data_IF_056340140303
#
_entry.id   IF_056340140303
#
_cell.length_a   1.000
_cell.length_b   1.000
_cell.length_c   1.000
_cell.angle_alpha   90.00
_cell.angle_beta   90.00
_cell.angle_gamma   90.00
#
_symmetry.space_group_name_H-M   'P 1'
#
loop_
_entity.id
_entity.type
_entity.pdbx_description
1 polymer ?
#
# COMPACT_ATOMS: atom_id res chain seq x y z
N UNK A 1 -18.05 -13.59 6.97
CA UNK A 1 -17.93 -12.53 6.61
C UNK A 1 -17.34 -12.47 5.15
N UNK A 2 -17.52 -11.61 4.30
CA UNK A 2 -16.44 -11.80 3.05
C UNK A 2 -15.51 -10.91 3.07
N UNK A 3 -14.25 -11.47 2.53
CA UNK A 3 -12.60 -10.96 2.21
C UNK A 3 -12.58 -10.77 0.76
N UNK A 4 -12.07 -9.39 0.29
CA UNK A 4 -11.44 -8.94 -0.76
C UNK A 4 -10.27 -9.11 -0.63
N UNK A 5 -9.36 -9.99 -1.38
CA UNK A 5 -7.60 -9.86 -1.29
C UNK A 5 -7.55 -9.22 -2.50
N UNK A 6 -7.06 -7.95 -2.70
CA UNK A 6 -6.36 -6.87 -3.62
C UNK A 6 -5.01 -7.17 -4.09
N UNK A 7 -4.26 -7.17 -5.20
CA UNK A 7 -2.97 -7.69 -5.50
C UNK A 7 -2.86 -6.77 -7.31
N UNK A 8 -1.48 -5.95 -6.67
CA UNK A 8 -1.70 -5.25 -8.26
C UNK A 8 -0.92 -6.57 -9.67
N UNK A 9 -0.57 -8.02 -8.87
CA UNK A 9 -0.36 -8.66 -9.83
C UNK A 9 -0.32 -10.03 -9.56
N UNK A 10 -0.96 -11.26 -9.88
CA UNK A 10 -1.24 -12.71 -9.24
C UNK A 10 0.33 -13.02 -8.87
N UNK A 11 1.23 -12.65 -9.29
CA UNK A 11 2.83 -13.50 -9.03
C UNK A 11 2.80 -13.23 -7.67
N UNK A 12 2.35 -11.85 -7.10
CA UNK A 12 2.75 -11.04 -5.44
C UNK A 12 1.85 -11.81 -4.55
N UNK A 13 0.60 -12.72 -4.98
CA UNK A 13 -0.17 -13.45 -4.06
C UNK A 13 -0.56 -15.28 -4.38
N UNK A 14 0.63 -15.14 -5.53
CA UNK A 14 0.49 -16.55 -6.09
C UNK A 14 0.20 -18.05 -5.22
N UNK A 15 1.19 -17.75 -3.89
CA UNK A 15 1.41 -18.79 -2.85
C UNK A 15 -0.38 -18.67 -2.29
N UNK A 16 -0.83 -17.62 -2.57
CA UNK A 16 -2.25 -17.52 -1.82
C UNK A 16 -3.17 -18.16 -3.05
N UNK A 17 -3.33 -18.07 -3.94
CA UNK A 17 -3.98 -18.29 -5.35
C UNK A 17 -4.17 -19.82 -5.06
N UNK A 18 -2.32 -20.40 -5.18
CA UNK A 18 -2.11 -22.32 -5.32
C UNK A 18 -3.72 -22.30 -3.35
N UNK A 19 -3.46 -22.06 -2.68
CA UNK A 19 -3.95 -22.24 -1.30
C UNK A 19 -5.57 -22.19 -1.28
N UNK A 20 -5.94 -21.23 -2.12
CA UNK A 20 -7.64 -21.04 -2.23
C UNK A 20 -8.15 -22.34 -3.07
N UNK A 21 -7.55 -22.52 -4.30
CA UNK A 21 -7.61 -23.93 -4.87
C UNK A 21 -7.50 -24.80 -4.12
N UNK A 22 -6.99 -25.26 -3.62
CA UNK A 22 -7.33 -26.43 -2.52
C UNK A 22 -8.26 -26.62 -1.11
N UNK A 23 -8.88 -27.54 -1.71
CA UNK A 23 -9.91 -27.77 -0.82
C UNK A 23 -9.90 -27.91 0.32
N UNK A 24 -8.66 -28.51 0.39
CA UNK A 24 -8.94 -28.92 2.35
C UNK A 24 -7.93 -27.92 2.84
N UNK A 25 -7.60 -26.54 2.28
CA UNK A 25 -7.18 -25.53 2.80
C UNK A 25 -8.29 -24.21 2.81
N UNK A 26 -9.20 -24.55 1.61
CA UNK A 26 -10.06 -23.21 1.38
C UNK A 26 -11.02 -22.95 2.57
N UNK A 27 -11.42 -24.48 2.85
CA UNK A 27 -12.18 -24.51 4.62
C UNK A 27 -12.20 -23.96 5.57
N UNK A 28 -10.51 -23.53 5.63
CA UNK A 28 -9.90 -22.36 6.42
C UNK A 28 -10.07 -20.77 6.05
N UNK A 29 -10.17 -20.75 5.45
CA UNK A 29 -10.37 -19.02 4.84
C UNK A 29 -11.51 -18.70 4.42
N UNK A 30 -11.68 -17.85 5.36
CA UNK A 30 -13.68 -17.28 4.69
C UNK A 30 -13.63 -17.17 3.21
N UNK A 31 -14.97 -16.96 2.93
CA UNK A 31 -15.06 -16.53 2.10
C UNK A 31 -14.33 -15.20 1.05
N UNK A 32 -13.81 -15.75 0.21
CA UNK A 32 -12.63 -14.53 -0.46
C UNK A 32 -12.80 -14.50 -1.91
N UNK A 33 -12.72 -13.19 -2.28
CA UNK A 33 -12.60 -12.61 -3.32
C UNK A 33 -11.07 -12.26 -3.78
N UNK A 34 -11.12 -12.39 -4.80
CA UNK A 34 -9.45 -12.21 -5.14
C UNK A 34 -10.03 -10.81 -6.73
N UNK A 35 -9.03 -9.88 -6.62
CA UNK A 35 -9.18 -8.71 -7.63
C UNK A 35 -7.51 -8.55 -7.91
N UNK A 36 -7.57 -8.54 -8.71
CA UNK A 36 -6.13 -8.10 -9.59
C UNK A 36 -6.19 -7.30 -10.03
N UNK A 37 -5.67 -5.80 -9.31
CA UNK A 37 -6.16 -4.31 -9.76
C UNK A 37 -5.55 -4.23 -11.03
N UNK A 38 -4.31 -4.30 -11.22
CA UNK A 38 -3.11 -3.99 -12.11
C UNK A 38 -2.27 -2.85 -11.67
N UNK A 39 -1.43 -2.33 -12.29
CA UNK A 39 -0.08 -1.68 -11.38
C UNK A 39 -0.23 -0.17 -11.54
N UNK A 40 -0.24 0.26 -10.62
CA UNK A 40 -0.02 1.85 -10.54
C UNK A 40 -1.52 2.33 -9.36
N UNK A 41 -1.49 3.13 -9.11
CA UNK A 41 -2.84 4.13 -8.18
C UNK A 41 -4.12 4.03 -8.67
N UNK A 42 -3.90 4.48 -10.44
CA UNK A 42 -4.86 4.87 -11.18
C UNK A 42 -5.44 3.90 -11.56
N UNK A 43 -4.85 2.23 -11.94
CA UNK A 43 -5.22 1.12 -12.16
C UNK A 43 -6.36 0.35 -11.20
N UNK A 44 -5.29 0.65 -9.99
CA UNK A 44 -5.78 -0.01 -8.55
C UNK A 44 -6.95 0.87 -8.25
N UNK A 45 -7.26 1.96 -7.93
CA UNK A 45 -8.47 2.80 -7.64
C UNK A 45 -9.45 2.73 -8.61
N UNK A 46 -9.43 2.31 -10.11
CA UNK A 46 -10.14 2.37 -10.87
C UNK A 46 -10.86 0.75 -10.94
N UNK A 47 -10.56 -0.67 -10.61
CA UNK A 47 -10.54 -1.34 -10.43
C UNK A 47 -11.30 -1.49 -9.40
N UNK A 48 -10.33 -1.26 -8.13
CA UNK A 48 -10.91 -1.87 -7.00
C UNK A 48 -12.30 -1.10 -6.84
N UNK A 49 -12.72 0.21 -7.26
CA UNK A 49 -13.99 1.01 -7.37
C UNK A 49 -15.29 0.25 -7.62
N UNK A 50 -14.61 -0.25 -9.03
CA UNK A 50 -15.60 -1.07 -9.82
C UNK A 50 -15.99 -2.45 -9.09
N UNK A 51 -14.94 -3.24 -8.40
CA UNK A 51 -15.52 -4.22 -7.65
C UNK A 51 -16.39 -3.89 -6.34
N UNK A 52 -15.96 -2.55 -5.50
CA UNK A 52 -16.78 -2.43 -4.82
C UNK A 52 -18.65 -2.02 -4.88
N UNK A 53 -18.59 -1.64 -6.09
CA UNK A 53 -19.91 -1.21 -6.52
C UNK A 53 -21.13 -2.67 -6.64
N UNK A 54 -19.73 -3.97 -6.64
CA UNK A 54 -20.94 -5.27 -7.10
C UNK A 54 -21.03 -5.69 -6.11
N UNK A 55 -20.34 -5.47 -5.08
CA UNK A 55 -19.96 -6.35 -3.89
C UNK A 55 -19.35 -5.44 -2.27
N UNK A 56 -19.76 -5.17 -1.45
CA UNK A 56 -18.89 -4.95 -0.32
C UNK A 56 -18.91 -5.55 0.91
N UNK A 57 -17.49 -6.22 0.53
CA UNK A 57 -16.91 -6.78 1.50
C UNK A 57 -16.51 -6.61 2.47
N UNK A 58 -16.58 -7.16 3.68
CA UNK A 58 -16.49 -6.98 5.28
C UNK A 58 -14.91 -6.71 5.44
N UNK A 59 -14.23 -6.79 4.56
CA UNK A 59 -12.91 -6.46 4.79
C UNK A 59 -12.35 -6.38 3.20
N UNK A 60 -11.19 -5.56 3.07
CA UNK A 60 -10.47 -5.15 2.12
C UNK A 60 -8.94 -5.70 2.66
N UNK A 61 -8.11 -6.53 1.89
CA UNK A 61 -6.84 -6.83 2.14
C UNK A 61 -6.12 -6.36 1.32
N UNK A 62 -5.04 -5.44 0.52
CA UNK A 62 -3.84 -5.15 -0.29
C UNK A 62 -2.80 -6.15 -0.14
N UNK A 63 -2.27 -7.05 -0.65
CA UNK A 63 -1.21 -7.83 -0.66
C UNK A 63 -0.87 -7.48 -1.67
N UNK A 64 0.96 -7.30 -1.71
CA UNK A 64 1.58 -7.03 -2.44
C UNK A 64 3.12 -6.73 -2.39
N UNK A 65 4.37 -7.06 -2.98
CA UNK A 65 5.29 -6.50 -2.86
C UNK A 65 5.72 -5.15 -2.54
N UNK A 66 6.65 -4.65 -1.08
CA UNK A 66 6.93 -3.58 -1.64
C UNK A 66 8.55 -3.12 -1.29
N UNK A 67 8.86 -1.81 -1.87
CA UNK A 67 10.72 -1.84 -1.16
C UNK A 67 10.79 -1.03 0.02
N UNK A 68 11.62 -1.14 0.48
CA UNK A 68 12.02 -0.70 2.21
C UNK A 68 13.02 0.09 2.07
N UNK A 69 13.03 1.46 2.82
CA UNK A 69 13.81 2.53 2.81
C UNK A 69 14.59 2.46 3.95
N UNK A 70 14.11 0.87 5.19
CA UNK A 70 14.24 1.38 6.57
C UNK A 70 15.82 -0.24 6.45
N UNK A 71 16.78 0.04 6.13
CA UNK A 71 18.17 -1.07 6.28
C UNK A 71 18.04 -1.46 7.15
N UNK A 72 16.94 -1.70 8.40
CA UNK A 72 17.19 -2.41 9.62
C UNK A 72 15.79 -3.46 9.43
N UNK A 73 15.40 -3.11 8.15
CA UNK A 73 14.35 -4.01 8.03
C UNK A 73 14.63 -5.47 7.27
N UNK A 74 15.03 -6.65 7.71
CA UNK A 74 15.31 -7.84 7.00
C UNK A 74 14.36 -8.11 5.41
N UNK A 75 14.95 -8.36 4.29
CA UNK A 75 14.08 -8.45 3.15
C UNK A 75 12.97 -9.71 3.34
N UNK A 76 12.09 -9.93 2.78
CA UNK A 76 10.98 -10.52 2.62
C UNK A 76 9.92 -10.58 4.16
N UNK A 77 10.55 -9.68 4.88
CA UNK A 77 9.47 -9.17 6.27
C UNK A 77 8.08 -8.62 6.15
N UNK A 78 7.00 -9.13 6.61
CA UNK A 78 6.08 -9.10 6.07
C UNK A 78 6.00 -8.01 6.94
N UNK A 79 4.78 -6.92 6.92
CA UNK A 79 4.53 -5.40 7.39
C UNK A 79 2.99 -4.74 7.45
N UNK A 80 2.66 -4.47 8.22
CA UNK A 80 1.46 -3.14 7.74
C UNK A 80 1.54 -2.19 7.61
N UNK A 81 0.83 -1.42 6.78
CA UNK A 81 0.80 -0.08 6.33
C UNK A 81 -0.46 0.56 7.47
N UNK A 82 0.32 1.35 8.39
CA UNK A 82 -0.69 1.83 9.26
C UNK A 82 -1.00 3.43 8.38
N UNK A 83 0.09 4.13 8.06
CA UNK A 83 -0.43 5.40 7.24
C UNK A 83 0.34 5.38 5.99
N UNK A 84 -0.27 6.23 4.82
CA UNK A 84 0.42 6.35 3.71
C UNK A 84 -0.14 7.40 3.21
N UNK A 85 1.25 7.46 2.27
CA UNK A 85 1.17 9.30 1.52
C UNK A 85 1.47 9.11 0.01
N UNK A 86 0.42 9.65 -0.84
CA UNK A 86 0.93 9.49 -2.17
C UNK A 86 2.22 10.79 -2.86
N UNK A 87 3.54 10.11 -2.30
CA UNK A 87 4.63 10.83 -2.34
C UNK A 87 5.09 11.45 -3.94
N UNK A 88 4.87 11.28 -5.11
CA UNK A 88 4.76 11.45 -6.55
C UNK A 88 3.89 12.40 -6.97
N UNK A 89 2.91 12.85 -5.89
CA UNK A 89 1.62 14.39 -5.75
C UNK A 89 2.89 15.36 -5.03
N UNK A 90 3.62 15.61 -5.83
CA UNK A 90 4.87 16.37 -5.03
C UNK A 90 5.61 17.11 -5.94
N UNK A 91 6.28 18.48 -5.80
CA UNK A 91 7.74 18.88 -6.49
C UNK A 91 8.82 19.23 -6.29
N UNK A 92 9.63 18.67 -6.77
CA UNK A 92 10.70 18.96 -6.18
C UNK A 92 11.48 20.18 -6.93
N UNK A 93 11.12 21.24 -6.20
CA UNK A 93 11.92 23.21 -5.92
C UNK A 93 12.84 23.25 -4.64
N UNK A 94 13.92 24.17 -5.09
CA UNK A 94 14.83 24.41 -4.63
C UNK A 94 15.57 23.49 -3.40
N UNK A 95 15.90 22.29 -3.60
CA UNK A 95 16.31 21.46 -3.37
C UNK A 95 15.25 20.67 -1.95
N UNK A 96 14.21 20.63 -2.35
CA UNK A 96 13.20 20.45 -1.03
C UNK A 96 12.41 19.68 -1.62
N UNK A 97 11.45 18.72 -1.24
CA UNK A 97 10.10 18.17 -2.05
C UNK A 97 9.20 18.84 -1.16
N UNK A 98 8.08 19.40 -1.86
CA UNK A 98 6.74 19.83 -1.60
C UNK A 98 5.83 19.57 -1.85
N UNK A 99 4.90 18.93 -0.88
CA UNK A 99 3.51 17.80 -1.45
C UNK A 99 2.61 18.85 -1.70
N UNK A 100 1.50 18.70 -2.54
CA UNK A 100 0.40 19.40 -2.34
C UNK A 100 0.15 20.32 -1.31
N UNK A 101 -0.28 19.48 0.05
CA UNK A 101 -0.37 20.19 1.14
C UNK A 101 0.78 21.19 1.45
N UNK A 102 2.09 21.11 1.44
CA UNK A 102 3.02 22.58 1.44
C UNK A 102 2.60 23.29 0.40
N UNK A 103 2.51 23.42 -0.74
CA UNK A 103 1.79 24.64 -1.16
C UNK A 103 0.94 24.54 -1.50
N UNK A 104 -0.24 24.33 -0.49
CA UNK A 104 -1.47 25.14 -0.11
C UNK A 104 -2.36 24.72 -0.96
N UNK A 105 -2.39 23.77 -2.30
CA UNK A 105 -3.41 23.23 -2.74
C UNK A 105 -4.56 22.38 -2.59
N UNK A 106 -4.03 21.94 -1.95
CA UNK A 106 -5.46 21.03 -0.75
C UNK A 106 -5.47 21.10 0.82
N UNK A 107 -6.37 21.45 1.27
CA UNK A 107 -6.54 21.13 2.91
C UNK A 107 -5.51 20.03 3.59
N UNK A 108 -4.77 20.26 4.46
CA UNK A 108 -4.21 19.22 5.00
C UNK A 108 -5.01 18.01 5.35
N UNK A 109 -6.38 18.52 6.05
CA UNK A 109 -7.57 17.33 6.64
C UNK A 109 -8.70 17.31 6.07
N UNK A 110 -8.71 17.71 4.77
CA UNK A 110 -9.84 17.33 3.61
C UNK A 110 -9.50 15.90 3.48
N UNK A 111 -10.93 15.16 3.94
CA UNK A 111 -10.99 13.61 3.34
C UNK A 111 -10.89 13.27 1.56
N UNK A 112 -9.83 12.64 1.57
CA UNK A 112 -9.94 11.35 3.13
C UNK A 112 -8.59 11.21 3.95
N UNK A 113 -7.67 12.36 3.78
CA UNK A 113 -6.64 12.96 4.61
C UNK A 113 -6.78 13.71 5.86
N UNK A 114 -5.32 13.11 6.89
CA UNK A 114 -5.29 13.89 7.98
C UNK A 114 -3.99 13.93 8.58
N UNK A 115 -4.09 15.26 8.56
CA UNK A 115 -2.23 15.85 8.50
C UNK A 115 -1.38 15.29 7.12
N UNK A 116 -1.87 15.24 6.06
CA UNK A 116 -1.58 14.83 4.50
C UNK A 116 -1.01 13.53 4.67
N UNK A 117 -1.90 13.00 5.50
CA UNK A 117 -1.39 11.10 5.45
C UNK A 117 -2.98 11.01 5.13
N UNK A 118 -3.26 9.45 4.65
CA UNK A 118 -3.91 8.34 4.69
C UNK A 118 -4.19 7.43 5.67
N UNK A 119 -5.17 7.26 7.10
CA UNK A 119 -4.73 6.75 7.83
C UNK A 119 -5.38 5.32 7.80
N UNK A 120 -4.63 4.37 8.08
CA UNK A 120 -5.77 3.05 8.18
C UNK A 120 -5.98 2.91 9.62
N UNK A 121 -7.30 2.79 10.05
CA UNK A 121 -7.94 2.59 10.59
C UNK A 121 -8.88 1.67 11.26
N UNK A 122 -8.58 0.59 10.51
CA UNK A 122 -8.92 -0.81 10.76
C UNK A 122 -8.52 -1.54 11.63
N UNK A 123 -9.96 -2.17 12.12
CA UNK A 123 -9.86 -2.67 14.09
C UNK A 123 -8.65 -3.88 13.51
N UNK A 124 -8.37 -4.63 12.10
CA UNK A 124 -7.97 -5.82 12.32
C UNK A 124 -5.88 -5.57 12.25
N UNK A 125 -5.46 -4.40 11.76
CA UNK A 125 -4.08 -2.93 11.84
C UNK A 125 -4.37 -3.34 13.82
N UNK A 126 -5.33 -3.26 14.49
CA UNK A 126 -5.02 -2.95 16.31
C UNK A 126 -4.72 -4.75 16.31
N UNK A 127 -5.76 -5.47 15.81
CA UNK A 127 -5.17 -7.10 16.40
C UNK A 127 -4.12 -7.70 15.69
N UNK A 128 -3.88 -7.33 14.51
CA UNK A 128 -2.24 -7.94 13.70
C UNK A 128 -1.14 -7.55 14.90
N UNK A 129 -0.06 -8.80 14.74
CA UNK A 129 1.41 -8.81 15.07
C UNK A 129 2.26 -8.14 14.70
N UNK A 130 1.79 -7.69 13.31
CA UNK A 130 2.57 -7.50 12.13
C UNK A 130 3.58 -5.58 12.54
N UNK A 131 4.57 -5.87 12.63
CA UNK A 131 5.22 -4.46 12.36
C UNK A 131 4.49 -3.50 11.67
N UNK A 132 3.70 -2.49 12.58
CA UNK A 132 3.21 -1.24 11.55
C UNK A 132 4.11 -0.04 10.84
N UNK A 133 4.08 0.39 9.93
CA UNK A 133 4.55 1.16 9.18
C UNK A 133 4.47 2.39 8.58
N UNK A 134 4.77 3.13 8.02
CA UNK A 134 4.75 4.45 7.54
C UNK A 134 5.33 3.81 5.94
N UNK A 135 4.04 3.99 5.00
CA UNK A 135 4.10 3.57 3.59
C UNK A 135 4.03 4.77 2.76
N UNK A 136 4.50 5.13 1.18
CA UNK A 136 4.43 5.42 0.16
C UNK A 136 4.59 4.80 -0.78
N UNK A 137 3.00 5.58 -1.63
CA UNK A 137 2.49 5.09 -3.16
C UNK A 137 3.20 6.57 -3.83
N UNK A 138 3.61 5.80 -5.26
CA UNK A 138 4.50 6.11 -6.15
C UNK A 138 3.74 5.63 -7.73
N UNK A 139 3.73 6.35 -8.53
CA UNK A 139 3.17 5.79 -10.06
C UNK A 139 3.97 5.50 -10.97
N UNK A 140 5.89 6.33 -10.32
CA UNK A 140 6.77 6.06 -10.93
C UNK A 140 8.08 5.02 -10.25
N UNK A 141 8.34 4.37 -11.20
CA UNK A 141 9.54 3.58 -10.35
C UNK A 141 10.87 4.79 -10.40
N UNK A 142 11.43 5.21 -9.42
CA UNK A 142 12.79 5.68 -9.35
C UNK A 142 13.84 5.10 -8.78
N UNK A 143 15.25 4.91 -9.62
CA UNK A 143 16.40 4.59 -9.00
C UNK A 143 17.43 5.90 -8.78
N UNK A 144 17.05 7.50 -8.89
CA UNK A 144 17.04 8.20 -8.71
C UNK A 144 17.45 8.49 -6.93
N UNK A 145 19.26 8.11 -6.50
CA UNK A 145 19.36 8.85 -5.23
C UNK A 145 19.20 9.63 -4.98
N UNK A 146 18.43 10.86 -5.76
CA UNK A 146 18.23 12.33 -5.07
C UNK A 146 16.91 11.84 -4.81
N UNK A 147 16.12 12.07 -5.95
CA UNK A 147 14.59 11.67 -5.35
C UNK A 147 14.41 10.62 -4.25
N UNK A 148 15.13 9.53 -3.89
CA UNK A 148 14.73 9.00 -2.84
C UNK A 148 15.16 9.51 -1.68
N UNK A 149 16.41 10.26 -1.78
CA UNK A 149 16.95 11.43 -0.62
C UNK A 149 15.65 12.39 0.32
N UNK A 150 15.42 13.26 -0.96
CA UNK A 150 13.69 13.75 -0.67
C UNK A 150 12.65 13.37 -0.16
N UNK A 151 12.41 12.19 -0.55
CA UNK A 151 11.46 11.32 -0.06
C UNK A 151 11.50 10.60 1.56
N UNK A 152 12.28 10.36 1.50
CA UNK A 152 12.80 10.09 2.57
C UNK A 152 12.98 10.75 3.98
N UNK A 153 14.06 11.67 3.57
CA UNK A 153 14.00 13.04 4.32
C UNK A 153 12.42 13.69 4.68
N UNK A 154 11.43 13.63 4.00
CA UNK A 154 10.11 14.44 3.93
C UNK A 154 9.37 13.54 4.73
N UNK A 155 8.92 12.15 4.29
CA UNK A 155 7.68 11.23 4.65
C UNK A 155 8.34 10.20 6.00
N UNK A 156 10.17 10.49 6.01
CA UNK A 156 10.82 9.14 6.71
C UNK A 156 9.83 7.78 6.97
N UNK A 157 9.76 7.21 5.54
CA UNK A 157 8.76 6.29 5.32
C UNK A 157 9.64 4.92 5.71
N UNK A 158 8.70 3.82 6.05
CA UNK A 158 9.79 2.48 6.52
C UNK A 158 9.66 1.63 5.00
N UNK A 159 8.39 1.95 4.00
CA UNK A 159 8.09 1.13 2.60
C UNK A 159 7.89 2.15 1.62
N UNK A 160 7.98 1.92 0.30
CA UNK A 160 7.34 2.15 -0.48
C UNK A 160 6.84 1.17 -1.33
N UNK A 161 5.55 1.61 -1.98
CA UNK A 161 5.19 0.69 -3.64
C UNK A 161 6.40 0.85 -4.36
N UNK A 162 7.24 -0.14 -5.07
CA UNK A 162 7.90 -0.42 -6.03
C UNK A 162 9.57 -0.09 -5.77
N UNK A 163 10.39 -1.16 -6.33
CA UNK A 163 11.68 -1.52 -6.40
C UNK A 163 12.69 -0.59 -5.14
N UNK A 164 12.92 -0.92 -4.29
CA UNK A 164 13.87 -1.39 -3.31
C UNK A 164 13.56 -3.16 -2.92
N UNK A 165 14.48 -3.53 -2.29
CA UNK A 165 14.52 -4.61 -2.07
C UNK A 165 13.35 -5.35 -1.66
N UNK A 166 12.97 -6.15 -1.22
CA UNK A 166 11.21 -6.61 -1.25
C UNK A 166 10.87 -6.67 0.01
N UNK A 167 10.06 -5.95 0.47
CA UNK A 167 9.52 -5.96 2.01
C UNK A 167 8.14 -6.65 1.22
N UNK A 168 7.09 -8.11 1.89
CA UNK A 168 6.11 -8.33 1.73
C UNK A 168 5.07 -7.45 2.81
N UNK A 169 4.05 -6.68 1.82
CA UNK A 169 3.07 -5.56 2.11
C UNK A 169 2.11 -6.26 2.36
N UNK A 170 0.84 -6.31 3.42
CA UNK A 170 -0.15 -6.26 3.64
C UNK A 170 -0.82 -4.94 4.11
N UNK A 171 -1.63 -4.33 3.55
CA UNK A 171 -2.14 -3.19 3.63
C UNK A 171 -3.82 -3.61 4.22
#
# INVERSE_FOLDING_TARGET
>A
MNCLVVAATAIEIKPFLEQLGNDSLSSKIPATDVLISGIGLTATTYSLSGQLRIKQPDLVIQAGVGGCFDPKIPLGTVLAVKQEAIADQSVIELNQLRTLFDLQLVPQDQYPYQKGWLLNKSEVLKKTRLKKVKGISVNEITTSRQKVRFTRKHFNPSLNQWKVPPCIMFA
#
